data_IF_008040895282
#
_entry.id   IF_008040895282
#
_cell.length_a   1.000
_cell.length_b   1.000
_cell.length_c   1.000
_cell.angle_alpha   90.00
_cell.angle_beta   90.00
_cell.angle_gamma   90.00
#
_symmetry.space_group_name_H-M   'P 1'
#
loop_
_entity.id
_entity.type
_entity.pdbx_description
1 polymer ?
#
# COMPACT_ATOMS: atom_id res chain seq x y z
N UNK A 1 18.84 -6.78 -7.52
CA UNK A 1 19.33 -7.96 -8.23
C UNK A 1 18.45 -7.99 -9.28
N UNK A 2 18.47 -7.34 -10.59
CA UNK A 2 17.35 -8.14 -11.63
C UNK A 2 17.66 -9.66 -12.06
N UNK A 3 16.66 -10.32 -11.89
CA UNK A 3 16.68 -11.33 -12.85
C UNK A 3 16.76 -11.68 -14.23
N UNK A 4 17.98 -11.78 -14.61
CA UNK A 4 18.42 -11.57 -16.17
C UNK A 4 17.89 -12.12 -17.31
N UNK A 5 17.28 -13.53 -16.55
CA UNK A 5 16.54 -14.71 -17.30
C UNK A 5 15.32 -14.44 -17.52
N UNK A 6 14.40 -13.49 -16.91
CA UNK A 6 13.33 -13.19 -16.71
C UNK A 6 13.28 -12.11 -17.60
N UNK A 7 12.09 -12.19 -18.52
CA UNK A 7 11.98 -10.69 -19.80
C UNK A 7 10.10 -11.39 -19.62
N UNK A 8 9.49 -9.92 -19.11
CA UNK A 8 8.54 -9.80 -19.22
C UNK A 8 7.84 -8.84 -20.19
N UNK A 9 8.27 -9.02 -21.33
CA UNK A 9 8.05 -8.35 -22.56
C UNK A 9 6.40 -7.59 -22.26
N UNK A 10 6.25 -7.01 -22.47
CA UNK A 10 4.56 -6.05 -22.69
C UNK A 10 3.87 -5.71 -21.29
N UNK A 11 4.26 -5.98 -20.26
CA UNK A 11 4.52 -5.53 -18.62
C UNK A 11 5.51 -4.56 -18.15
N UNK A 12 4.87 -3.40 -17.18
CA UNK A 12 6.06 -3.23 -16.54
C UNK A 12 5.64 -3.30 -15.03
N UNK A 13 6.59 -4.03 -14.13
CA UNK A 13 6.50 -4.17 -12.96
C UNK A 13 6.75 -3.31 -12.13
N UNK A 14 6.04 -2.78 -10.89
CA UNK A 14 6.02 -2.00 -10.04
C UNK A 14 5.95 -2.33 -8.81
N UNK A 15 7.19 -2.08 -7.81
CA UNK A 15 6.72 -3.18 -6.19
C UNK A 15 6.32 -1.58 -5.33
N UNK A 16 4.99 -1.73 -4.70
CA UNK A 16 4.40 -0.81 -3.89
C UNK A 16 4.91 -1.05 -2.28
N UNK A 17 5.54 0.00 -1.68
CA UNK A 17 6.18 -0.59 0.08
C UNK A 17 5.64 0.47 0.66
N UNK A 18 4.33 -0.15 1.70
CA UNK A 18 3.68 0.98 2.67
C UNK A 18 4.72 0.49 3.99
N UNK A 19 5.34 1.61 4.64
CA UNK A 19 6.13 1.47 5.68
C UNK A 19 5.49 1.85 6.82
N UNK A 20 5.89 1.56 8.03
CA UNK A 20 5.55 2.44 9.17
C UNK A 20 6.76 3.20 9.87
N UNK A 21 6.73 3.92 9.50
CA UNK A 21 7.96 4.85 9.52
C UNK A 21 7.43 6.30 10.65
N UNK A 22 7.62 6.42 11.74
CA UNK A 22 7.36 7.13 12.65
C UNK A 22 7.97 8.45 12.66
N UNK A 23 9.57 8.10 12.04
CA UNK A 23 10.38 9.27 12.10
C UNK A 23 10.76 10.18 10.88
N UNK A 24 9.83 9.74 9.58
CA UNK A 24 9.66 10.18 8.08
C UNK A 24 10.91 9.70 7.54
N UNK A 25 11.71 8.68 7.82
CA UNK A 25 12.75 7.58 6.93
C UNK A 25 12.05 6.62 6.11
N UNK A 26 12.14 6.86 4.82
CA UNK A 26 11.13 6.03 4.27
C UNK A 26 12.80 4.75 3.38
N UNK A 27 13.45 5.01 4.08
CA UNK A 27 14.93 4.35 3.64
C UNK A 27 15.54 2.91 3.95
N UNK A 28 15.41 2.53 5.40
CA UNK A 28 15.66 1.64 5.80
C UNK A 28 15.42 1.40 7.17
N UNK A 29 15.51 0.77 8.31
CA UNK A 29 14.80 0.40 9.23
C UNK A 29 13.78 0.71 9.74
N UNK A 30 12.31 0.51 8.60
CA UNK A 30 11.30 0.48 8.97
C UNK A 30 10.72 -0.66 8.45
N UNK A 31 9.72 -1.41 8.83
CA UNK A 31 9.44 -2.50 8.32
C UNK A 31 8.42 -2.44 7.25
N UNK A 32 8.09 -3.29 5.60
CA UNK A 32 7.06 -3.03 5.09
C UNK A 32 6.00 -3.67 5.34
N UNK A 33 4.73 -3.33 5.98
CA UNK A 33 3.46 -3.87 6.45
C UNK A 33 3.13 -4.38 5.80
N UNK A 34 3.16 -3.76 4.09
CA UNK A 34 2.27 -3.62 2.59
C UNK A 34 3.56 -3.89 1.95
N UNK A 35 3.07 -4.77 1.22
CA UNK A 35 3.71 -5.15 -0.01
C UNK A 35 2.98 -5.84 -1.21
N UNK A 36 2.96 -5.00 -1.87
CA UNK A 36 2.46 -5.06 -3.42
C UNK A 36 3.10 -5.00 -4.78
N UNK A 37 2.95 -5.50 -5.87
CA UNK A 37 3.19 -5.56 -7.11
C UNK A 37 2.14 -4.90 -8.26
N UNK A 38 2.02 -3.93 -8.69
CA UNK A 38 1.27 -3.24 -9.45
C UNK A 38 2.16 -3.85 -11.11
N UNK A 39 1.58 -4.81 -11.70
CA UNK A 39 1.73 -5.29 -13.11
C UNK A 39 0.77 -4.80 -13.85
N UNK A 40 1.58 -4.04 -15.23
CA UNK A 40 0.52 -3.03 -15.57
C UNK A 40 0.90 -3.50 -16.95
N UNK A 41 -0.49 -3.85 -17.74
CA UNK A 41 0.19 -3.86 -18.91
C UNK A 41 -0.09 -2.87 -20.25
N UNK A 42 1.42 -2.95 -20.91
CA UNK A 42 2.10 -1.73 -21.73
C UNK A 42 1.40 -1.26 -22.70
N UNK A 43 0.22 -2.20 -23.55
CA UNK A 43 -0.80 -2.00 -24.71
C UNK A 43 -2.85 -1.79 -24.14
N UNK A 44 -2.94 -2.19 -22.73
CA UNK A 44 -4.14 -2.05 -22.58
C UNK A 44 -4.22 -1.12 -21.35
N UNK A 45 -3.17 -0.66 -21.07
CA UNK A 45 -3.14 -0.22 -19.75
C UNK A 45 -3.79 -0.79 -18.22
N UNK A 46 -4.37 -1.91 -18.66
CA UNK A 46 -4.57 -2.91 -16.86
C UNK A 46 -3.68 -2.52 -16.33
N UNK A 47 -4.20 -2.59 -15.30
CA UNK A 47 -3.33 -3.12 -13.45
C UNK A 47 -3.55 -4.37 -13.19
N UNK A 48 -2.42 -4.86 -12.51
CA UNK A 48 -3.01 -6.19 -11.85
C UNK A 48 -2.10 -5.96 -10.46
N UNK A 49 -3.08 -6.01 -9.20
CA UNK A 49 -2.22 -5.89 -8.13
C UNK A 49 -2.35 -7.35 -7.48
N UNK A 50 -1.21 -7.49 -7.69
CA UNK A 50 -1.00 -8.51 -6.57
C UNK A 50 0.06 -8.52 -5.37
N UNK A 51 -0.31 -8.69 -3.95
CA UNK A 51 0.15 -8.79 -2.64
C UNK A 51 0.63 -9.53 -2.36
N UNK A 52 2.09 -9.48 -1.54
CA UNK A 52 2.99 -10.54 -1.07
C UNK A 52 2.84 -10.06 0.89
N UNK A 53 2.23 -11.41 1.24
CA UNK A 53 1.67 -11.53 2.91
C UNK A 53 3.56 -11.13 3.38
N UNK A 54 3.38 -10.07 4.21
CA UNK A 54 4.26 -9.32 5.05
C UNK A 54 5.05 -10.67 5.88
N UNK A 55 4.41 -11.69 6.18
CA UNK A 55 5.26 -12.55 7.01
C UNK A 55 5.39 -13.94 5.85
N UNK A 56 5.75 -13.82 4.66
CA UNK A 56 6.02 -14.82 4.12
C UNK A 56 7.05 -15.09 4.27
N UNK A 57 8.04 -16.54 3.75
CA UNK A 57 9.33 -16.58 4.20
C UNK A 57 9.72 -16.46 2.95
N UNK A 58 10.67 -16.12 2.61
CA UNK A 58 11.80 -15.60 1.33
C UNK A 58 13.02 -15.80 1.56
N UNK A 59 13.38 -16.58 0.61
CA UNK A 59 15.65 -16.55 0.50
C UNK A 59 15.30 -14.61 0.28
N UNK A 60 16.00 -14.41 1.41
CA UNK A 60 16.56 -12.63 1.64
C UNK A 60 17.94 -12.18 1.02
N UNK A 61 18.08 -13.07 -0.55
CA UNK A 61 18.69 -12.56 -1.57
C UNK A 61 20.58 -12.96 -0.91
N UNK A 62 20.62 -13.46 0.02
CA UNK A 62 22.03 -13.72 0.91
C UNK A 62 22.00 -15.85 0.96
N UNK A 63 21.30 -16.57 0.96
CA UNK A 63 20.97 -17.60 0.80
C UNK A 63 20.09 -17.43 2.21
N UNK A 64 19.46 -16.68 3.04
CA UNK A 64 18.64 -16.80 4.52
C UNK A 64 17.60 -16.56 3.77
N UNK A 65 16.88 -17.67 4.56
CA UNK A 65 15.40 -17.52 4.34
C UNK A 65 14.75 -16.53 5.90
N UNK A 66 13.87 -15.55 5.54
CA UNK A 66 13.01 -14.69 6.48
C UNK A 66 12.20 -14.31 6.07
N UNK A 67 11.12 -13.63 7.35
CA UNK A 67 10.40 -12.60 6.54
C UNK A 67 10.02 -11.31 5.51
N UNK A 68 8.99 -11.59 4.33
CA UNK A 68 9.35 -10.73 3.26
C UNK A 68 9.43 -9.12 4.01
N UNK A 69 8.72 -8.91 5.14
CA UNK A 69 8.93 -7.23 6.22
C UNK A 69 10.52 -7.25 5.90
N UNK A 70 11.34 -8.11 6.47
CA UNK A 70 12.45 -7.81 7.26
C UNK A 70 13.75 -7.34 5.95
N UNK A 71 13.53 -7.85 4.69
CA UNK A 71 14.14 -7.48 3.88
C UNK A 71 14.21 -5.54 3.75
N UNK A 72 12.74 -5.40 4.02
CA UNK A 72 12.97 -3.91 3.84
C UNK A 72 13.67 -3.33 4.99
N UNK A 73 13.71 -3.73 6.03
CA UNK A 73 14.19 -3.05 7.34
C UNK A 73 15.74 -3.17 7.04
N UNK A 74 15.96 -4.52 6.89
CA UNK A 74 17.90 -4.90 6.65
C UNK A 74 18.42 -4.14 4.93
N UNK A 75 18.16 -3.91 4.47
CA UNK A 75 18.37 -3.03 3.09
C UNK A 75 17.30 -1.82 2.21
N UNK A 76 16.40 -1.73 2.75
CA UNK A 76 15.60 -0.90 2.01
C UNK A 76 14.78 -1.72 1.09
N UNK A 77 14.13 -0.79 0.16
CA UNK A 77 13.68 -1.39 -1.41
C UNK A 77 14.02 -1.83 -2.52
N UNK A 78 15.74 -1.20 -2.22
CA UNK A 78 16.56 -2.41 -3.41
C UNK A 78 16.49 -3.51 -3.19
N UNK A 79 16.68 -3.79 -1.65
CA UNK A 79 16.74 -5.08 -1.31
C UNK A 79 15.73 -5.88 -0.91
N UNK A 80 14.59 -5.27 -0.83
CA UNK A 80 13.02 -5.75 -0.92
C UNK A 80 12.91 -6.26 -2.25
N UNK A 81 12.94 -5.09 -3.20
CA UNK A 81 13.19 -5.08 -4.62
C UNK A 81 13.82 -7.01 -5.43
N UNK A 82 14.97 -6.82 -4.95
CA UNK A 82 15.61 -8.71 -5.35
C UNK A 82 15.07 -9.51 -4.44
N UNK A 83 14.85 -9.51 -3.35
CA UNK A 83 14.04 -10.70 -2.86
C UNK A 83 12.56 -10.93 -4.01
N UNK A 84 12.08 -9.75 -4.26
CA UNK A 84 10.67 -10.14 -5.01
C UNK A 84 11.16 -10.55 -6.37
N UNK A 85 12.30 -10.47 -7.07
CA UNK A 85 12.51 -10.93 -8.57
C UNK A 85 13.38 -12.54 -8.18
N UNK A 86 14.27 -12.33 -7.06
CA UNK A 86 14.45 -13.73 -6.82
C UNK A 86 13.18 -14.73 -6.69
N UNK A 87 12.16 -14.61 -5.74
CA UNK A 87 11.22 -15.77 -5.18
C UNK A 87 10.55 -15.85 -6.13
N UNK A 88 9.74 -14.71 -7.02
CA UNK A 88 8.85 -15.18 -7.84
C UNK A 88 8.94 -14.41 -9.86
N UNK A 89 10.05 -14.92 -9.92
CA UNK A 89 11.05 -14.73 -11.25
C UNK A 89 10.62 -13.41 -11.83
N UNK A 90 10.62 -12.41 -11.28
CA UNK A 90 10.33 -10.75 -11.77
C UNK A 90 11.40 -10.01 -11.95
N UNK A 91 11.42 -9.09 -13.06
CA UNK A 91 11.99 -8.17 -13.32
C UNK A 91 11.59 -6.47 -12.52
N UNK A 92 11.22 -6.42 -11.91
CA UNK A 92 11.21 -5.34 -10.95
C UNK A 92 12.06 -4.51 -11.19
N UNK A 93 12.09 -3.09 -11.40
CA UNK A 93 13.20 -2.17 -11.76
C UNK A 93 12.83 -1.01 -10.70
N UNK A 94 11.46 -0.71 -10.50
CA UNK A 94 10.79 0.48 -9.99
C UNK A 94 10.02 0.38 -8.81
N UNK A 95 10.01 1.43 -8.04
CA UNK A 95 9.47 1.45 -6.98
C UNK A 95 8.78 2.37 -6.18
N UNK A 96 7.62 2.76 -5.50
CA UNK A 96 6.74 3.71 -4.77
C UNK A 96 6.96 3.35 -3.33
N UNK A 97 7.99 4.25 -1.94
CA UNK A 97 7.57 3.63 -0.86
C UNK A 97 6.56 5.25 -0.41
N UNK A 98 6.01 4.48 0.32
CA UNK A 98 4.75 5.34 0.79
C UNK A 98 4.16 4.70 2.55
N UNK A 99 4.69 6.37 3.36
CA UNK A 99 3.61 6.00 4.62
C UNK A 99 2.47 6.44 5.36
N UNK A 100 2.26 6.10 6.62
CA UNK A 100 0.75 6.73 7.04
C UNK A 100 0.22 7.74 6.30
N UNK A 101 1.35 9.00 6.31
CA UNK A 101 0.84 9.97 5.95
C UNK A 101 0.77 10.28 4.76
N UNK A 102 1.23 9.87 3.99
CA UNK A 102 1.22 9.86 2.59
C UNK A 102 0.13 9.10 1.85
N UNK A 103 -0.42 8.29 2.36
CA UNK A 103 -1.40 7.51 2.04
C UNK A 103 -2.71 7.98 2.42
N UNK A 104 -3.05 9.25 3.56
CA UNK A 104 -3.78 10.22 3.48
C UNK A 104 -4.24 11.21 2.95
N UNK A 105 -2.86 11.99 2.69
CA UNK A 105 -2.80 12.78 2.00
C UNK A 105 -3.26 12.69 0.31
N UNK A 106 -2.98 11.40 -0.27
CA UNK A 106 -3.05 11.12 -1.43
C UNK A 106 -5.06 10.81 -1.66
N UNK A 107 -5.31 10.53 -0.75
CA UNK A 107 -6.65 10.07 -0.69
C UNK A 107 -7.90 11.50 -0.32
N UNK A 108 -7.09 12.13 0.26
CA UNK A 108 -7.55 13.62 0.83
C UNK A 108 -7.84 14.56 -0.78
N UNK A 109 -6.10 14.65 -0.89
CA UNK A 109 -6.03 15.44 -2.61
C UNK A 109 -7.02 15.04 -3.90
N UNK A 110 -7.63 13.73 -3.62
CA UNK A 110 -8.30 13.28 -4.66
C UNK A 110 -9.68 13.29 -3.81
N UNK A 111 -10.13 14.28 -2.90
CA UNK A 111 -11.89 14.30 -2.62
C UNK A 111 -11.98 13.05 -1.76
N UNK A 112 -11.51 11.97 -1.30
CA UNK A 112 -11.84 10.91 -0.57
C UNK A 112 -12.13 9.27 -1.42
N UNK A 113 -12.37 8.30 -1.09
CA UNK A 113 -12.09 7.34 -1.91
C UNK A 113 -13.79 6.62 -1.36
N UNK A 114 -14.45 6.15 -2.34
CA UNK A 114 -15.37 5.11 -2.35
C UNK A 114 -15.20 4.13 -1.60
N UNK A 115 -15.80 3.52 -0.75
CA UNK A 115 -15.53 2.15 0.30
C UNK A 115 -16.94 1.57 0.88
N UNK A 116 -17.61 0.90 0.46
CA UNK A 116 -18.67 -0.39 1.35
C UNK A 116 -18.12 -0.84 2.44
N UNK A 117 -18.40 -0.40 3.33
CA UNK A 117 -17.93 -0.32 5.18
C UNK A 117 -18.68 -1.26 5.36
N UNK A 118 -18.33 -2.49 6.66
CA UNK A 118 -18.89 -3.09 7.09
C UNK A 118 -19.29 -3.28 8.21
N UNK A 119 -20.41 -3.77 8.97
CA UNK A 119 -20.86 -3.13 10.39
C UNK A 119 -19.53 -3.77 11.02
N UNK A 120 -19.43 -4.83 11.05
CA UNK A 120 -18.24 -5.11 12.33
C UNK A 120 -16.52 -4.03 12.05
N UNK A 121 -16.44 -3.59 11.06
CA UNK A 121 -15.55 -2.65 10.43
C UNK A 121 -15.66 -1.18 11.00
N UNK A 122 -16.93 -0.93 11.82
CA UNK A 122 -16.89 0.99 12.13
C UNK A 122 -16.02 0.81 13.19
N UNK A 123 -16.75 -0.06 14.38
CA UNK A 123 -15.46 0.11 15.83
C UNK A 123 -13.73 0.30 15.35
N UNK A 124 -13.53 -1.18 14.32
CA UNK A 124 -12.24 -1.01 14.49
C UNK A 124 -11.73 0.29 13.67
N UNK A 125 -12.07 0.79 12.73
CA UNK A 125 -11.93 1.99 12.03
C UNK A 125 -11.66 3.36 12.74
N UNK A 126 -13.10 3.69 13.39
CA UNK A 126 -13.02 5.03 14.19
C UNK A 126 -11.81 4.53 15.70
N UNK A 127 -11.74 3.53 16.27
CA UNK A 127 -10.55 3.37 17.03
C UNK A 127 -8.68 3.91 16.29
N UNK A 128 -8.72 2.96 15.31
CA UNK A 128 -7.65 3.19 14.40
C UNK A 128 -7.53 5.15 13.71
N UNK A 129 -8.08 5.67 13.98
CA UNK A 129 -7.93 6.97 13.47
C UNK A 129 -7.88 7.79 14.69
N UNK A 130 -7.92 7.29 15.66
CA UNK A 130 -7.37 7.81 16.90
C UNK A 130 -5.52 7.74 17.21
N UNK A 131 -5.03 6.80 16.85
CA UNK A 131 -3.59 6.49 16.52
C UNK A 131 -3.27 7.20 15.52
N UNK A 132 -4.04 6.82 13.89
CA UNK A 132 -3.97 7.91 12.67
C UNK A 132 -3.83 9.04 13.20
N UNK A 133 -4.44 10.12 13.95
CA UNK A 133 -4.42 11.18 13.78
C UNK A 133 -3.20 12.16 14.66
N UNK A 134 -2.77 11.02 15.49
CA UNK A 134 -2.00 11.26 16.09
C UNK A 134 -0.67 11.52 15.30
N UNK A 135 -0.58 10.77 14.10
CA UNK A 135 0.10 10.49 13.30
C UNK A 135 0.59 11.56 12.06
N UNK A 136 -0.59 11.47 11.95
CA UNK A 136 -0.69 12.58 10.50
C UNK A 136 -1.27 13.74 10.68
N UNK A 137 -1.64 13.93 12.52
CA UNK A 137 -2.03 15.45 12.93
C UNK A 137 -3.61 16.16 11.94
N UNK A 138 -4.30 14.28 11.12
CA UNK A 138 -5.40 15.28 11.05
C UNK A 138 -7.00 15.07 11.27
N UNK A 139 -7.77 15.76 11.78
CA UNK A 139 -9.50 15.75 12.33
C UNK A 139 -9.64 14.04 12.45
N UNK A 140 -10.22 13.47 13.10
CA UNK A 140 -11.03 12.53 13.51
C UNK A 140 -12.68 12.95 13.27
N UNK A 141 -12.97 12.01 12.26
CA UNK A 141 -14.10 11.91 11.66
C UNK A 141 -15.08 10.93 12.18
N UNK A 142 -15.80 10.19 12.77
CA UNK A 142 -16.44 9.12 12.80
C UNK A 142 -17.52 8.28 11.88
N UNK A 143 -17.15 6.98 11.46
CA UNK A 143 -17.96 6.32 10.63
C UNK A 143 -18.80 6.22 11.68
N UNK A 144 -20.03 6.27 11.48
CA UNK A 144 -21.42 6.18 11.87
C UNK A 144 -22.38 5.21 11.58
N UNK A 145 -22.52 4.64 9.89
CA UNK A 145 -22.87 3.40 9.90
C UNK A 145 -22.02 2.47 8.53
N UNK A 146 -22.92 1.39 8.34
CA UNK A 146 -22.16 0.77 7.27
C UNK A 146 -22.83 1.07 6.05
N UNK A 147 -22.16 0.66 4.84
CA UNK A 147 -22.41 0.20 3.70
C UNK A 147 -21.74 1.09 2.98
N UNK A 148 -21.84 1.77 1.84
CA UNK A 148 -21.19 2.78 0.40
C UNK A 148 -20.62 4.06 0.63
N UNK A 149 -20.04 4.23 1.25
CA UNK A 149 -19.78 5.99 1.68
C UNK A 149 -18.39 6.36 1.04
N UNK A 150 -17.85 7.90 1.28
CA UNK A 150 -16.96 8.26 0.85
C UNK A 150 -15.89 8.44 2.23
N UNK A 151 -14.77 8.08 2.29
CA UNK A 151 -13.59 7.69 3.20
C UNK A 151 -12.97 8.66 2.73
N UNK A 152 -12.45 9.77 3.88
CA UNK A 152 -11.37 11.25 4.01
C UNK A 152 -10.10 9.91 4.20
N UNK A 153 -9.00 10.51 4.06
CA UNK A 153 -7.62 10.30 4.08
C UNK A 153 -7.03 9.90 5.17
N UNK A 154 -7.85 10.01 6.68
CA UNK A 154 -7.63 9.71 7.98
C UNK A 154 -8.23 7.98 7.69
N UNK A 155 -9.80 8.17 7.74
CA UNK A 155 -10.68 7.15 7.67
C UNK A 155 -10.44 5.97 6.59
N UNK A 156 -9.42 6.24 5.62
CA UNK A 156 -9.45 5.13 4.45
C UNK A 156 -7.83 5.02 5.24
N UNK A 157 -6.92 5.43 5.54
CA UNK A 157 -5.81 4.72 6.18
C UNK A 157 -6.23 3.95 7.43
N UNK A 158 -7.28 4.15 8.51
CA UNK A 158 -7.97 3.81 9.68
C UNK A 158 -8.63 1.85 9.02
N UNK A 159 -8.88 2.22 7.80
CA UNK A 159 -9.50 0.83 6.98
C UNK A 159 -8.72 0.38 7.00
N UNK A 160 -7.23 0.53 6.10
CA UNK A 160 -6.05 -0.02 6.06
C UNK A 160 -5.40 -0.82 6.92
N UNK A 161 -6.05 -0.74 8.16
CA UNK A 161 -4.81 -1.29 9.47
C UNK A 161 -5.95 -1.88 10.15
N UNK A 162 -7.66 -2.31 9.91
CA UNK A 162 -8.40 -3.25 10.74
C UNK A 162 -7.58 -4.66 10.95
N UNK A 163 -7.59 -5.17 11.69
CA UNK A 163 -7.08 -6.53 11.61
C UNK A 163 -7.91 -7.67 12.68
N UNK A 164 -9.12 -7.04 13.23
CA UNK A 164 -9.80 -7.91 14.57
C UNK A 164 -11.39 -8.06 13.84
N UNK A 165 -11.22 -8.46 12.53
CA UNK A 165 -12.31 -8.86 12.41
C UNK A 165 -11.94 -10.37 11.45
N UNK A 166 -13.52 -10.90 11.02
CA UNK A 166 -12.94 -12.23 10.35
C UNK A 166 -12.27 -12.15 9.20
N UNK A 167 -10.87 -12.93 9.41
CA UNK A 167 -9.85 -13.25 8.12
C UNK A 167 -9.14 -12.41 8.80
N UNK A 168 -8.89 -11.84 9.65
CA UNK A 168 -7.39 -11.29 10.29
C UNK A 168 -6.23 -10.50 8.81
N UNK A 169 -5.25 -10.88 8.78
CA UNK A 169 -4.18 -10.75 8.16
C UNK A 169 -4.43 -10.73 6.74
N UNK A 170 -5.60 -11.41 6.37
CA UNK A 170 -5.91 -12.12 4.55
C UNK A 170 -7.04 -10.32 4.73
N UNK A 171 -7.74 -10.25 5.36
CA UNK A 171 -8.88 -9.41 4.87
C UNK A 171 -8.35 -8.01 5.28
N UNK A 172 -7.07 -7.74 6.50
CA UNK A 172 -6.33 -6.21 5.88
C UNK A 172 -5.70 -5.83 4.92
N UNK A 173 -4.91 -7.63 4.09
CA UNK A 173 -4.33 -7.39 2.83
C UNK A 173 -5.14 -6.81 1.78
N UNK A 174 -6.37 -7.21 1.64
CA UNK A 174 -7.95 -7.43 1.25
C UNK A 174 -8.24 -5.83 1.19
N UNK A 175 -8.47 -4.98 2.39
CA UNK A 175 -8.77 -3.32 2.84
C UNK A 175 -7.53 -3.00 1.80
N UNK A 176 -6.16 -3.17 2.05
CA UNK A 176 -5.26 -2.21 1.63
C UNK A 176 -5.57 -2.39 0.11
N UNK A 177 -5.33 -3.44 -0.47
CA UNK A 177 -5.72 -3.71 -2.06
C UNK A 177 -7.03 -2.68 -2.21
N UNK A 178 -8.22 -2.98 -1.75
CA UNK A 178 -9.30 -2.25 -2.16
C UNK A 178 -9.29 -0.55 -2.04
N UNK A 179 -8.48 -0.11 -0.97
CA UNK A 179 -7.70 1.29 -1.16
C UNK A 179 -6.98 1.64 -2.03
N UNK A 180 -6.21 0.63 -2.49
CA UNK A 180 -5.10 1.08 -3.24
C UNK A 180 -5.74 1.52 -4.73
N UNK A 181 -7.17 0.54 -5.28
CA UNK A 181 -7.55 0.38 -6.34
C UNK A 181 -8.38 1.47 -6.87
N UNK A 182 -9.38 1.56 -5.51
CA UNK A 182 -9.85 3.11 -5.18
C UNK A 182 -9.10 4.15 -5.58
N UNK A 183 -8.41 4.61 -5.14
CA UNK A 183 -7.00 5.64 -5.36
C UNK A 183 -6.52 5.92 -6.72
N UNK A 184 -6.54 4.47 -7.34
CA UNK A 184 -6.11 4.46 -9.11
C UNK A 184 -7.48 4.13 -9.84
N UNK A 185 -8.09 4.15 -9.19
CA UNK A 185 -9.64 4.75 -10.33
C UNK A 185 -9.99 5.91 -10.21
N UNK A 186 -10.08 6.38 -9.04
CA UNK A 186 -10.03 8.55 -8.74
C UNK A 186 -9.18 8.82 -9.39
N UNK A 187 -7.83 8.54 -9.67
CA UNK A 187 -6.47 9.30 -9.78
C UNK A 187 -6.93 9.31 -12.10
N UNK A 188 -6.82 8.17 -12.17
CA UNK A 188 -7.02 8.09 -13.58
C UNK A 188 -8.69 8.72 -14.19
N UNK A 189 -9.48 9.08 -13.30
CA UNK A 189 -10.32 10.07 -13.56
C UNK A 189 -10.20 11.78 -12.95
N UNK A 190 -9.13 12.03 -12.35
CA UNK A 190 -8.90 12.98 -11.78
C UNK A 190 -8.43 14.10 -13.34
N UNK A 191 -8.98 15.60 -12.99
CA UNK A 191 -7.98 16.36 -13.74
C UNK A 191 -6.86 16.73 -13.93
N UNK A 192 -6.21 17.75 -14.53
CA UNK A 192 -4.55 17.83 -14.49
C UNK A 192 -4.39 18.69 -13.14
N UNK A 193 -5.37 19.39 -12.69
CA UNK A 193 -5.02 20.12 -11.34
C UNK A 193 -4.85 19.36 -10.32
N UNK A 194 -5.79 18.53 -10.05
CA UNK A 194 -5.81 17.32 -8.86
C UNK A 194 -4.18 16.08 -9.33
N UNK A 195 -4.03 16.21 -10.58
CA UNK A 195 -2.88 15.62 -10.63
C UNK A 195 -1.95 16.39 -10.46
N UNK A 196 -1.63 17.19 -10.64
CA UNK A 196 -0.37 18.20 -9.98
C UNK A 196 -0.61 18.46 -8.66
N UNK A 197 -1.90 18.42 -7.78
CA UNK A 197 -1.31 18.70 -6.78
C UNK A 197 -0.94 17.12 -5.87
N UNK A 198 -1.61 16.32 -6.16
CA UNK A 198 -1.11 15.07 -5.71
C UNK A 198 0.24 15.11 -5.65
N UNK A 199 1.33 15.46 -6.63
CA UNK A 199 2.52 15.00 -7.30
C UNK A 199 3.76 16.65 -6.18
N UNK A 200 2.41 17.73 -5.76
CA UNK A 200 3.46 18.64 -4.95
C UNK A 200 3.05 17.90 -3.30
N UNK A 201 2.45 16.95 -2.91
CA UNK A 201 1.92 16.94 -1.52
C UNK A 201 2.21 15.69 -1.36
N UNK A 202 3.18 14.23 -2.01
CA UNK A 202 3.79 13.64 -1.91
C UNK A 202 5.04 13.47 -2.15
#
# INVERSE_FOLDING_TARGET
MINDNVNLKGYTNIALFGVDSREGSLDKEAHSDTILIASINNKTKDVKLVSVYRDTYLDNTNGEYRKATECYYFGGPSRAISMLNKNLDLDITDFVTVDFTAVADVVDALGGIDIDVQEDEIVHLNNYQVEGSQVTGKEIVPVEYAGLQTLNGLQALSYCRIRYTEGSDFKRTERQRTVLQKILEKAKSADLLTLNNLIDNV
#
